data_IF_111801947476
#
_entry.id   IF_111801947476
#
_cell.length_a   1.000
_cell.length_b   1.000
_cell.length_c   1.000
_cell.angle_alpha   90.00
_cell.angle_beta   90.00
_cell.angle_gamma   90.00
#
_symmetry.space_group_name_H-M   'P 1'
#
loop_
_entity.id
_entity.type
_entity.pdbx_description
1 polymer ?
#
# COMPACT_ATOMS: atom_id res chain seq x y z
N UNK A 1 -14.98 12.32 87.52
CA UNK A 1 -13.50 12.54 87.80
C UNK A 1 -12.96 11.78 86.52
N UNK A 2 -12.25 12.45 85.13
CA UNK A 2 -12.45 11.71 83.85
C UNK A 2 -14.07 11.65 83.23
N UNK A 3 -14.21 12.08 81.86
CA UNK A 3 -13.46 12.09 80.67
C UNK A 3 -13.36 10.93 80.34
N UNK A 4 -14.13 9.97 78.77
CA UNK A 4 -14.59 10.77 77.87
C UNK A 4 -15.11 10.11 77.16
N UNK A 5 -16.61 10.27 75.87
CA UNK A 5 -16.30 10.90 75.00
C UNK A 5 -17.50 10.84 73.87
N UNK A 6 -17.49 11.51 73.16
CA UNK A 6 -18.16 11.28 71.80
C UNK A 6 -17.36 11.43 70.07
N UNK A 7 -17.32 10.78 69.54
CA UNK A 7 -17.07 11.07 68.34
C UNK A 7 -17.80 11.77 66.86
N UNK A 8 -17.50 12.68 66.30
CA UNK A 8 -18.66 13.20 65.37
C UNK A 8 -18.20 12.64 63.66
N UNK A 9 -19.72 12.31 63.01
CA UNK A 9 -19.34 12.05 61.78
C UNK A 9 -18.92 13.08 60.96
N UNK A 10 -18.30 13.12 59.31
CA UNK A 10 -18.58 14.22 58.57
C UNK A 10 -18.45 13.17 57.44
N UNK A 11 -20.13 13.66 56.81
CA UNK A 11 -19.60 13.40 55.70
C UNK A 11 -19.40 14.30 54.31
N UNK A 12 -18.70 13.72 53.81
CA UNK A 12 -18.25 14.39 52.32
C UNK A 12 -18.82 14.65 51.10
N UNK A 13 -19.23 15.68 50.44
CA UNK A 13 -20.35 15.50 49.18
C UNK A 13 -18.90 16.49 48.41
N UNK A 14 -18.86 15.04 47.25
CA UNK A 14 -17.62 16.01 46.20
C UNK A 14 -18.86 16.34 44.58
N UNK A 15 -18.91 18.18 44.63
CA UNK A 15 -19.06 18.56 43.28
C UNK A 15 -18.25 18.30 42.27
N UNK A 16 -18.99 18.30 41.24
CA UNK A 16 -18.72 17.84 39.67
C UNK A 16 -18.60 19.33 39.09
N UNK A 17 -17.56 19.77 38.96
CA UNK A 17 -17.08 20.99 37.70
C UNK A 17 -17.06 20.39 36.47
N UNK A 18 -17.88 21.07 35.35
CA UNK A 18 -18.33 21.02 33.78
C UNK A 18 -16.84 21.57 33.16
N UNK A 19 -16.20 21.01 32.69
CA UNK A 19 -14.52 22.12 31.88
C UNK A 19 -14.95 22.54 30.45
N UNK A 20 -15.30 23.19 29.93
CA UNK A 20 -15.92 23.38 28.74
C UNK A 20 -14.65 23.17 27.81
N UNK A 21 -13.94 22.46 26.99
CA UNK A 21 -12.55 22.93 26.47
C UNK A 21 -12.84 23.36 25.16
N UNK A 22 -12.31 24.78 25.30
CA UNK A 22 -12.31 25.21 23.90
C UNK A 22 -11.61 24.79 22.82
N UNK A 23 -11.97 24.55 21.58
CA UNK A 23 -11.08 24.25 20.13
C UNK A 23 -10.07 25.52 20.07
N UNK A 24 -9.04 24.79 19.66
CA UNK A 24 -7.58 26.11 19.54
C UNK A 24 -7.75 25.86 17.61
N UNK A 25 -8.68 27.76 17.18
CA UNK A 25 -8.35 27.64 16.15
C UNK A 25 -6.98 28.01 15.97
N UNK A 26 -6.14 27.13 15.43
CA UNK A 26 -5.13 27.71 14.68
C UNK A 26 -5.00 29.18 13.84
N UNK A 27 -4.51 30.02 14.03
CA UNK A 27 -4.09 31.20 13.68
C UNK A 27 -3.09 30.81 12.56
N UNK A 28 -3.44 31.00 11.22
CA UNK A 28 -2.26 30.96 10.45
C UNK A 28 -1.12 32.19 10.85
N UNK A 29 0.54 31.88 11.06
CA UNK A 29 1.83 32.39 10.87
C UNK A 29 1.93 32.94 9.76
N UNK A 30 2.07 34.59 9.55
CA UNK A 30 2.58 34.62 8.02
C UNK A 30 4.13 34.47 7.64
N UNK A 31 4.25 34.36 6.50
CA UNK A 31 5.65 34.54 5.62
C UNK A 31 6.77 33.51 5.98
N UNK A 32 6.23 32.38 6.29
CA UNK A 32 7.25 30.80 5.77
C UNK A 32 7.19 30.48 4.80
N UNK A 33 8.50 30.59 3.57
CA UNK A 33 8.19 29.80 2.69
C UNK A 33 8.06 28.13 2.62
N UNK A 34 6.93 27.96 1.73
CA UNK A 34 6.12 26.48 1.28
C UNK A 34 7.19 25.53 2.03
N UNK A 35 6.39 24.36 3.08
CA UNK A 35 7.31 23.39 3.64
C UNK A 35 7.94 22.64 2.43
N UNK A 36 9.08 22.02 2.06
CA UNK A 36 9.22 21.51 0.84
C UNK A 36 8.05 19.89 0.81
N UNK A 37 7.95 19.57 -0.25
CA UNK A 37 6.54 18.38 -0.78
C UNK A 37 7.74 17.27 0.01
N UNK A 38 7.16 16.54 0.70
CA UNK A 38 7.42 15.33 1.37
C UNK A 38 7.77 14.15 0.30
N UNK A 39 9.02 14.03 0.40
CA UNK A 39 9.46 12.95 -0.78
C UNK A 39 9.04 11.42 -0.25
N UNK A 40 9.16 10.73 -1.22
CA UNK A 40 8.74 8.77 -1.51
C UNK A 40 9.24 8.45 -0.33
N UNK A 41 9.00 7.91 0.74
CA UNK A 41 9.39 6.82 1.75
C UNK A 41 9.51 5.78 1.75
N UNK A 42 10.62 4.74 1.40
CA UNK A 42 10.78 3.77 1.17
C UNK A 42 10.62 2.55 2.16
N UNK A 43 10.51 1.47 2.69
CA UNK A 43 9.93 0.43 3.60
C UNK A 43 11.25 0.75 4.84
N UNK A 44 10.30 0.94 5.95
CA UNK A 44 11.12 1.39 7.04
C UNK A 44 11.48 -0.25 7.63
N UNK A 45 13.03 -0.33 7.60
CA UNK A 45 13.82 -1.46 7.99
C UNK A 45 14.20 -2.19 6.58
N UNK A 46 14.05 -0.66 5.54
CA UNK A 46 14.47 -2.11 3.93
C UNK A 46 16.39 -2.41 3.84
N UNK A 47 16.95 -3.61 3.50
CA UNK A 47 18.23 -4.04 3.78
C UNK A 47 18.86 -3.00 2.54
N UNK A 48 20.09 -2.59 3.04
CA UNK A 48 20.87 -2.33 2.11
C UNK A 48 21.42 -2.97 0.82
N UNK A 49 20.98 -2.73 -0.32
CA UNK A 49 22.18 -3.54 -1.44
C UNK A 49 22.84 -2.70 -2.59
N UNK A 50 23.65 -3.84 -3.15
CA UNK A 50 24.27 -2.42 -3.70
C UNK A 50 24.74 -3.48 -4.95
N UNK A 51 23.59 -3.73 -6.19
CA UNK A 51 23.21 -4.30 -7.64
C UNK A 51 24.64 -4.13 -8.70
N UNK A 52 25.18 -5.08 -9.34
CA UNK A 52 26.35 -4.71 -9.63
C UNK A 52 25.67 -4.68 -11.21
N UNK A 53 27.16 -4.49 -12.40
CA UNK A 53 26.65 -4.12 -13.85
C UNK A 53 26.66 -5.58 -14.67
N UNK A 54 26.73 -6.98 -13.71
CA UNK A 54 26.91 -8.38 -14.10
C UNK A 54 26.42 -9.09 -13.65
N UNK A 55 26.06 -10.20 -13.54
CA UNK A 55 25.23 -11.66 -13.36
C UNK A 55 26.45 -11.90 -12.34
N UNK A 56 27.87 -12.06 -12.23
CA UNK A 56 29.47 -12.54 -11.93
C UNK A 56 29.49 -12.38 -10.31
N UNK A 57 29.03 -11.21 -10.24
CA UNK A 57 29.30 -10.57 -8.44
C UNK A 57 27.59 -10.47 -7.40
N UNK A 58 26.48 -10.55 -8.32
CA UNK A 58 25.31 -9.38 -8.06
C UNK A 58 24.75 -10.27 -6.79
N UNK A 59 24.22 -9.57 -5.81
CA UNK A 59 24.08 -9.87 -4.82
C UNK A 59 23.32 -10.33 -4.61
N UNK A 60 22.90 -11.66 -2.94
CA UNK A 60 21.58 -12.59 -3.29
C UNK A 60 20.83 -11.03 -2.67
N UNK A 61 19.31 -11.19 -3.34
CA UNK A 61 17.75 -10.72 -2.39
C UNK A 61 17.33 -12.05 -2.17
N UNK A 62 16.24 -12.03 -1.13
CA UNK A 62 15.36 -12.89 -0.68
C UNK A 62 14.20 -12.30 -0.60
N UNK A 63 13.19 -13.61 -1.17
CA UNK A 63 11.76 -13.28 -1.05
C UNK A 63 11.02 -13.09 0.59
N UNK A 64 10.43 -12.17 0.65
CA UNK A 64 9.81 -12.04 1.84
C UNK A 64 10.62 -10.14 2.01
N UNK A 65 11.32 -9.50 1.73
CA UNK A 65 12.51 -8.40 2.06
C UNK A 65 12.23 -7.46 1.16
N UNK A 66 12.58 -5.80 1.97
CA UNK A 66 12.74 -4.82 0.81
C UNK A 66 13.83 -4.26 0.99
N UNK A 67 14.52 -3.71 -0.58
CA UNK A 67 15.96 -3.51 -0.41
C UNK A 67 16.20 -2.15 -0.90
N UNK A 68 16.68 -1.30 -0.59
CA UNK A 68 17.32 0.03 -0.95
C UNK A 68 19.44 0.24 -1.85
N UNK A 69 19.00 0.88 -2.84
CA UNK A 69 20.37 0.80 -3.85
C UNK A 69 19.79 2.07 -4.31
N UNK A 70 21.07 2.04 -5.31
CA UNK A 70 20.90 3.76 -6.63
C UNK A 70 20.94 2.92 -7.51
N UNK A 71 20.06 3.74 -8.75
CA UNK A 71 20.79 3.08 -10.44
C UNK A 71 20.58 4.38 -11.30
N UNK A 72 22.08 4.82 -11.72
CA UNK A 72 22.11 5.76 -12.85
C UNK A 72 21.46 4.67 -14.41
N UNK A 73 21.80 5.39 -15.45
CA UNK A 73 21.43 4.43 -16.70
C UNK A 73 22.03 3.53 -17.19
N UNK A 74 21.57 2.32 -17.36
CA UNK A 74 22.18 1.09 -17.49
C UNK A 74 21.71 -0.03 -16.82
N UNK A 75 21.86 -1.33 -16.83
CA UNK A 75 21.51 -2.44 -15.53
C UNK A 75 22.22 -2.47 -14.35
N UNK A 76 21.52 -2.88 -13.08
CA UNK A 76 21.67 -3.61 -12.15
C UNK A 76 21.35 -5.00 -12.08
N UNK A 77 21.90 -5.70 -11.56
CA UNK A 77 22.04 -6.86 -11.44
C UNK A 77 21.69 -7.82 -9.63
N UNK A 78 20.79 -8.41 -9.63
CA UNK A 78 20.46 -9.08 -8.66
C UNK A 78 20.34 -10.55 -8.29
N UNK A 79 20.80 -11.43 -7.20
CA UNK A 79 21.14 -13.09 -7.82
C UNK A 79 19.98 -13.10 -6.53
N UNK A 80 18.73 -14.13 -7.21
CA UNK A 80 18.21 -15.19 -6.22
C UNK A 80 18.30 -16.46 -6.18
N UNK A 81 17.61 -17.04 -5.38
CA UNK A 81 17.70 -18.72 -5.64
C UNK A 81 15.88 -18.79 -5.14
N UNK A 82 15.57 -19.94 -5.98
CA UNK A 82 14.29 -19.89 -6.31
C UNK A 82 14.26 -21.92 -5.96
N UNK A 83 13.07 -22.19 -5.09
CA UNK A 83 13.00 -22.95 -4.86
C UNK A 83 11.80 -24.05 -5.95
N UNK A 84 11.92 -25.30 -5.90
CA UNK A 84 11.82 -26.20 -7.20
C UNK A 84 10.42 -26.88 -6.62
N UNK A 85 8.95 -25.93 -6.28
CA UNK A 85 7.90 -26.21 -5.59
C UNK A 85 6.64 -25.20 -6.34
N UNK A 86 6.62 -24.64 -7.72
CA UNK A 86 6.08 -24.11 -8.71
C UNK A 86 5.56 -22.45 -8.26
N UNK A 87 6.05 -22.18 -7.44
CA UNK A 87 5.77 -21.28 -6.79
C UNK A 87 5.99 -19.76 -7.89
N UNK A 88 5.63 -18.70 -7.49
CA UNK A 88 5.62 -16.98 -8.45
C UNK A 88 6.95 -16.26 -7.66
N UNK A 89 7.77 -15.84 -8.26
CA UNK A 89 8.43 -14.87 -7.69
C UNK A 89 8.66 -13.54 -8.44
N UNK A 90 7.97 -12.36 -7.53
CA UNK A 90 8.08 -11.19 -8.00
C UNK A 90 9.02 -10.02 -7.80
N UNK A 91 9.33 -9.56 -8.28
CA UNK A 91 10.77 -8.18 -8.68
C UNK A 91 10.03 -7.08 -8.76
N UNK A 92 9.95 -6.41 -7.85
CA UNK A 92 9.26 -4.90 -8.30
C UNK A 92 10.92 -3.83 -7.98
N UNK A 93 10.74 -3.03 -8.79
CA UNK A 93 11.57 -1.79 -8.46
C UNK A 93 10.92 -0.51 -8.77
N UNK A 94 11.02 0.53 -7.43
CA UNK A 94 10.44 1.37 -7.52
C UNK A 94 12.18 2.77 -7.79
N UNK A 95 12.29 3.60 -8.98
CA UNK A 95 12.91 4.39 -8.54
C UNK A 95 12.36 6.15 -8.56
N UNK A 96 13.18 6.62 -7.48
CA UNK A 96 12.82 7.56 -6.91
C UNK A 96 13.53 8.85 -7.33
N UNK A 97 13.25 9.79 -8.92
CA UNK A 97 14.06 10.96 -9.17
C UNK A 97 13.90 11.51 -8.14
N UNK A 98 14.98 12.64 -8.15
CA UNK A 98 14.77 14.19 -7.28
C UNK A 98 14.15 15.07 -7.76
N UNK A 99 13.49 15.78 -7.21
CA UNK A 99 12.40 16.76 -7.58
C UNK A 99 13.56 17.71 -8.61
N UNK A 100 12.41 17.72 -9.91
CA UNK A 100 13.09 18.66 -11.18
C UNK A 100 13.84 18.12 -11.39
N UNK A 101 14.32 16.90 -11.78
CA UNK A 101 14.85 16.09 -12.24
C UNK A 101 14.61 16.25 -13.88
N UNK A 102 15.21 15.95 -14.94
CA UNK A 102 14.60 16.34 -16.15
C UNK A 102 14.17 14.99 -16.64
N UNK A 103 13.50 14.79 -17.51
CA UNK A 103 13.17 13.35 -17.93
C UNK A 103 12.48 12.92 -19.04
N UNK A 104 11.49 12.30 -19.71
CA UNK A 104 10.93 12.37 -21.03
C UNK A 104 9.85 10.91 -20.99
N UNK A 105 9.35 11.01 -22.06
CA UNK A 105 8.85 9.18 -22.11
C UNK A 105 9.18 8.51 -23.39
N UNK A 106 10.59 8.54 -23.22
CA UNK A 106 11.97 7.55 -23.63
C UNK A 106 12.80 6.88 -22.13
N UNK A 107 12.78 8.00 -20.64
CA UNK A 107 13.25 7.45 -19.90
C UNK A 107 12.31 6.72 -19.12
N UNK A 108 12.82 5.66 -18.13
CA UNK A 108 11.56 4.44 -18.05
C UNK A 108 12.69 3.61 -16.99
N UNK A 109 11.80 2.56 -16.22
CA UNK A 109 12.90 1.38 -16.18
C UNK A 109 11.80 -0.19 -16.32
N UNK A 110 12.58 -1.19 -16.93
CA UNK A 110 12.33 -2.08 -16.93
C UNK A 110 12.99 -3.26 -15.80
N UNK A 111 12.32 -4.08 -15.68
CA UNK A 111 12.40 -5.27 -14.58
C UNK A 111 12.45 -6.56 -15.42
N UNK A 112 13.38 -7.52 -15.25
CA UNK A 112 13.36 -8.71 -15.91
C UNK A 112 13.85 -9.97 -14.81
N UNK A 113 13.26 -10.79 -14.93
CA UNK A 113 14.16 -12.26 -14.19
C UNK A 113 14.56 -13.02 -15.20
N UNK A 114 15.62 -13.13 -15.47
CA UNK A 114 17.13 -14.27 -16.11
C UNK A 114 17.37 -15.69 -15.24
N UNK A 115 17.69 -16.28 -16.46
CA UNK A 115 18.17 -17.50 -15.95
C UNK A 115 19.59 -17.18 -16.07
N UNK A 116 20.31 -18.21 -15.48
CA UNK A 116 22.31 -18.38 -15.23
C UNK A 116 22.64 -18.35 -16.96
N UNK A 117 21.92 -18.67 -18.06
CA UNK A 117 22.13 -18.93 -19.56
C UNK A 117 21.99 -17.23 -19.84
N UNK A 118 21.50 -16.46 -19.34
CA UNK A 118 21.43 -15.06 -20.04
C UNK A 118 19.86 -14.78 -20.09
N UNK A 119 18.62 -15.87 -20.17
CA UNK A 119 17.70 -16.04 -20.73
C UNK A 119 16.82 -15.02 -19.82
N UNK A 120 15.91 -14.16 -20.22
CA UNK A 120 14.37 -13.60 -19.55
C UNK A 120 13.48 -14.56 -19.93
N UNK A 121 13.09 -14.89 -18.51
CA UNK A 121 11.65 -15.77 -18.29
C UNK A 121 10.39 -14.89 -19.28
N UNK A 122 9.64 -15.73 -20.11
CA UNK A 122 8.52 -15.99 -21.01
C UNK A 122 7.64 -15.06 -20.40
N UNK A 123 6.99 -13.63 -20.60
CA UNK A 123 5.58 -13.07 -20.02
C UNK A 123 5.63 -12.45 -18.89
N UNK A 124 7.08 -12.24 -18.68
CA UNK A 124 7.56 -12.00 -16.82
C UNK A 124 8.27 -10.25 -17.02
N UNK A 125 8.80 -10.17 -18.10
CA UNK A 125 8.83 -8.66 -18.54
C UNK A 125 8.05 -7.73 -18.30
N UNK A 126 8.60 -6.35 -16.62
CA UNK A 126 7.41 -5.15 -16.37
C UNK A 126 8.52 -4.32 -17.02
N UNK A 127 7.50 -3.09 -17.53
CA UNK A 127 8.35 -2.13 -18.07
C UNK A 127 7.41 -0.98 -17.55
N UNK A 128 8.09 0.36 -17.10
CA UNK A 128 7.19 1.65 -17.16
C UNK A 128 8.17 2.42 -17.58
N UNK A 129 7.26 3.86 -18.14
CA UNK A 129 8.33 5.03 -18.62
C UNK A 129 7.38 6.19 -17.71
N UNK A 130 8.51 7.17 -17.87
CA UNK A 130 7.84 8.17 -17.53
C UNK A 130 6.66 8.99 -18.57
N UNK A 131 6.18 10.27 -17.81
CA UNK A 131 5.38 10.86 -19.14
C UNK A 131 6.01 12.37 -19.11
N UNK A 132 5.30 13.30 -18.05
CA UNK A 132 5.45 14.82 -17.82
C UNK A 132 6.66 15.40 -16.68
N UNK A 133 6.14 14.13 -15.51
CA UNK A 133 7.08 14.51 -14.29
C UNK A 133 7.67 13.21 -13.87
N UNK A 134 8.90 13.88 -12.85
CA UNK A 134 9.88 13.14 -12.37
C UNK A 134 9.60 12.49 -11.19
N UNK A 135 8.40 11.82 -11.13
CA UNK A 135 7.66 11.69 -10.10
C UNK A 135 8.49 9.69 -9.95
N UNK A 136 7.80 9.65 -8.97
CA UNK A 136 8.13 7.66 -8.10
C UNK A 136 7.76 6.50 -9.22
N UNK A 137 8.40 5.88 -9.74
CA UNK A 137 8.06 5.08 -10.91
C UNK A 137 8.09 3.30 -10.92
N UNK A 138 7.28 2.72 -10.94
CA UNK A 138 7.63 1.38 -10.52
C UNK A 138 7.25 0.48 -11.84
N UNK A 139 7.68 -0.48 -11.54
CA UNK A 139 7.63 -1.89 -12.52
C UNK A 139 8.22 -3.28 -11.91
N UNK A 140 7.92 -4.17 -12.51
CA UNK A 140 7.60 -5.68 -11.95
C UNK A 140 8.09 -6.82 -12.84
N UNK A 141 9.03 -7.69 -12.58
CA UNK A 141 9.53 -8.15 -13.30
C UNK A 141 8.97 -9.97 -12.58
N UNK A 142 8.48 -10.84 -13.40
CA UNK A 142 7.81 -12.06 -12.73
C UNK A 142 8.65 -13.32 -13.34
N UNK A 143 8.65 -14.11 -12.72
CA UNK A 143 8.90 -15.70 -13.01
C UNK A 143 7.85 -16.48 -12.66
N UNK A 144 7.64 -17.05 -13.53
CA UNK A 144 5.91 -17.80 -13.64
C UNK A 144 6.48 -19.19 -13.05
N UNK A 145 6.17 -19.65 -11.93
CA UNK A 145 7.01 -21.54 -11.57
C UNK A 145 5.80 -22.73 -12.26
N UNK A 146 4.83 -22.12 -11.89
CA UNK A 146 3.58 -22.84 -12.66
C UNK A 146 2.63 -23.16 -14.25
N UNK A 147 3.45 -21.90 -15.03
CA UNK A 147 2.73 -21.44 -16.05
C UNK A 147 3.79 -21.66 -17.26
N UNK A 148 4.96 -21.39 -16.91
CA UNK A 148 6.16 -21.22 -17.47
C UNK A 148 7.36 -22.85 -17.65
N UNK A 149 7.02 -23.65 -18.27
CA UNK A 149 8.18 -24.63 -18.23
C UNK A 149 9.77 -24.46 -18.31
N UNK A 150 9.63 -23.19 -18.58
CA UNK A 150 11.11 -22.89 -19.03
C UNK A 150 11.84 -22.66 -17.89
N UNK A 151 11.21 -21.38 -17.41
CA UNK A 151 11.82 -21.05 -16.35
C UNK A 151 11.12 -21.64 -14.91
N UNK A 152 9.93 -22.71 -15.21
CA UNK A 152 9.85 -23.32 -13.65
C UNK A 152 11.20 -23.96 -13.11
N UNK A 153 11.67 -24.09 -13.45
CA UNK A 153 12.84 -25.24 -12.57
C UNK A 153 13.29 -24.35 -11.36
N UNK A 154 13.57 -25.10 -9.90
CA UNK A 154 14.68 -24.29 -9.28
C UNK A 154 15.96 -23.94 -9.52
N UNK A 155 16.79 -23.02 -8.91
CA UNK A 155 17.85 -22.48 -9.09
C UNK A 155 18.27 -21.35 -8.80
N UNK A 156 19.30 -20.66 -9.72
CA UNK A 156 19.42 -19.48 -9.21
C UNK A 156 19.17 -18.75 -10.31
N UNK A 157 18.37 -17.41 -9.96
CA UNK A 157 18.14 -16.57 -11.20
C UNK A 157 18.83 -15.37 -10.70
N UNK A 158 18.58 -14.39 -11.82
CA UNK A 158 18.75 -12.89 -11.67
C UNK A 158 17.78 -12.00 -11.61
N UNK A 159 17.45 -10.64 -11.03
CA UNK A 159 16.43 -9.81 -11.25
C UNK A 159 17.57 -8.68 -12.24
N UNK A 160 17.57 -8.65 -13.40
CA UNK A 160 18.01 -7.62 -13.81
C UNK A 160 17.12 -6.13 -13.84
N UNK A 161 17.50 -5.29 -13.18
CA UNK A 161 16.84 -3.54 -13.31
C UNK A 161 17.62 -3.39 -13.93
N UNK A 162 16.50 -2.45 -15.69
CA UNK A 162 17.38 -1.42 -16.47
C UNK A 162 16.66 -0.21 -16.12
N UNK A 163 17.59 1.11 -16.04
CA UNK A 163 16.72 2.32 -15.96
C UNK A 163 17.69 2.79 -17.69
N UNK A 164 16.51 3.11 -18.13
CA UNK A 164 16.86 3.96 -19.33
C UNK A 164 16.81 4.88 -18.97
N UNK A 165 17.59 6.23 -19.93
CA UNK A 165 17.48 7.40 -20.02
C UNK A 165 17.67 8.27 -21.33
N UNK A 166 17.01 9.04 -21.69
CA UNK A 166 17.23 9.74 -22.78
C UNK A 166 18.81 10.82 -22.73
N UNK A 167 19.19 11.12 -23.88
CA UNK A 167 20.52 11.55 -24.23
C UNK A 167 20.60 13.07 -23.38
N UNK A 168 19.46 13.62 -23.64
CA UNK A 168 19.79 15.18 -22.62
C UNK A 168 18.72 15.03 -21.48
N UNK A 169 18.00 14.10 -21.10
CA UNK A 169 17.41 13.51 -19.50
C UNK A 169 18.52 13.90 -18.24
N UNK A 170 18.42 13.19 -17.33
CA UNK A 170 19.10 13.35 -15.97
C UNK A 170 19.88 11.95 -15.63
N UNK A 171 21.00 12.12 -15.93
CA UNK A 171 21.68 10.55 -15.87
C UNK A 171 22.24 10.57 -14.84
N UNK A 172 22.14 11.37 -13.51
CA UNK A 172 22.76 10.96 -12.31
C UNK A 172 22.11 9.73 -11.72
N UNK A 173 22.55 9.08 -10.51
CA UNK A 173 22.40 7.82 -9.49
C UNK A 173 20.53 8.46 -8.77
N UNK A 174 19.77 7.68 -9.37
CA UNK A 174 18.38 7.96 -8.07
C UNK A 174 18.39 7.17 -7.50
N UNK A 175 17.64 6.71 -6.45
CA UNK A 175 17.62 6.14 -5.42
C UNK A 175 16.45 5.35 -5.87
N UNK A 176 16.61 3.51 -5.52
CA UNK A 176 16.34 2.68 -6.28
C UNK A 176 15.94 1.49 -4.63
N UNK A 177 14.32 1.33 -4.60
CA UNK A 177 13.50 0.34 -3.47
C UNK A 177 13.35 -0.96 -4.59
N UNK A 178 13.68 -2.20 -4.32
CA UNK A 178 13.50 -2.79 -4.51
C UNK A 178 12.67 -3.90 -3.52
N UNK A 179 11.60 -4.71 -4.20
CA UNK A 179 11.02 -5.79 -3.20
C UNK A 179 10.97 -7.29 -3.75
N UNK A 180 10.82 -7.85 -3.21
CA UNK A 180 10.55 -9.85 -3.39
C UNK A 180 9.68 -10.56 -2.89
N UNK A 181 8.79 -10.44 -3.76
CA UNK A 181 7.15 -11.20 -3.12
C UNK A 181 7.27 -12.96 -3.54
N UNK A 182 6.81 -13.56 -3.41
CA UNK A 182 6.39 -14.94 -3.40
C UNK A 182 4.83 -15.38 -3.72
N UNK A 183 4.24 -16.08 -4.84
CA UNK A 183 3.19 -16.38 -4.50
C UNK A 183 3.39 -18.34 -4.61
N UNK A 184 2.48 -18.64 -3.73
CA UNK A 184 2.97 -20.48 -3.71
C UNK A 184 2.41 -20.84 -5.21
N UNK A 185 2.91 -22.22 -5.03
CA UNK A 185 2.30 -22.78 -6.51
C UNK A 185 0.86 -23.02 -6.30
N UNK A 186 0.31 -23.35 -7.34
CA UNK A 186 -1.25 -23.76 -7.37
C UNK A 186 -1.25 -25.18 -7.09
N UNK A 187 -2.40 -25.25 -6.46
CA UNK A 187 -3.14 -26.69 -6.34
C UNK A 187 -3.74 -26.96 -7.83
N UNK A 188 -3.97 -28.60 -7.92
CA UNK A 188 -4.62 -29.13 -8.97
C UNK A 188 -6.41 -28.52 -8.99
N UNK A 189 -6.69 -28.64 -10.51
CA UNK A 189 -7.60 -28.12 -10.64
C UNK A 189 -7.89 -26.39 -10.65
N UNK A 190 -7.31 -25.46 -10.42
CA UNK A 190 -6.71 -24.12 -10.81
C UNK A 190 -7.28 -23.82 -11.83
N UNK A 191 -7.85 -22.94 -12.42
CA UNK A 191 -8.03 -22.71 -14.32
C UNK A 191 -7.34 -21.95 -14.29
N UNK A 192 -6.49 -22.79 -16.16
CA UNK A 192 -5.29 -21.77 -16.67
C UNK A 192 -5.96 -21.18 -18.29
N UNK A 193 -7.09 -21.57 -17.90
CA UNK A 193 -7.76 -20.85 -19.58
C UNK A 193 -8.24 -19.13 -19.24
N UNK A 194 -7.71 -18.56 -20.38
CA UNK A 194 -7.26 -17.19 -20.18
C UNK A 194 -9.34 -16.52 -20.11
N UNK A 195 -9.75 -15.46 -19.65
CA UNK A 195 -10.97 -15.20 -19.62
C UNK A 195 -11.33 -14.52 -21.12
N UNK A 196 -12.28 -14.62 -21.38
CA UNK A 196 -13.03 -14.53 -22.81
C UNK A 196 -13.55 -12.63 -22.89
N UNK A 197 -12.49 -11.99 -23.33
CA UNK A 197 -13.08 -10.45 -23.62
C UNK A 197 -12.53 -9.59 -22.26
N UNK A 198 -12.85 -8.10 -22.45
CA UNK A 198 -12.58 -7.13 -21.34
C UNK A 198 -13.97 -7.08 -20.85
N UNK A 199 -13.85 -6.11 -19.28
CA UNK A 199 -14.64 -5.57 -19.12
C UNK A 199 -14.84 -4.60 -19.76
N UNK A 200 -16.35 -3.72 -21.03
CA UNK A 200 -15.97 -2.26 -21.35
C UNK A 200 -17.08 -1.67 -20.10
N UNK A 201 -17.78 -1.84 -19.22
CA UNK A 201 -18.51 -1.26 -18.44
C UNK A 201 -17.74 0.07 -17.92
N UNK A 202 -18.15 1.34 -17.74
CA UNK A 202 -17.50 2.57 -17.16
C UNK A 202 -17.62 2.11 -15.70
N UNK A 203 -17.07 2.40 -14.99
CA UNK A 203 -16.99 2.34 -13.55
C UNK A 203 -18.31 3.82 -12.93
N UNK A 204 -19.34 3.26 -12.19
CA UNK A 204 -20.56 3.93 -11.29
C UNK A 204 -19.69 4.49 -9.90
N UNK A 205 -19.78 5.39 -10.31
CA UNK A 205 -18.34 6.48 -9.26
C UNK A 205 -19.55 7.02 -8.15
N UNK A 206 -19.30 6.72 -7.02
CA UNK A 206 -20.13 6.82 -5.66
C UNK A 206 -20.41 8.53 -5.62
N UNK A 207 -21.33 9.16 -5.78
CA UNK A 207 -21.88 10.61 -5.11
C UNK A 207 -21.80 10.90 -3.72
N UNK A 208 -21.60 10.37 -2.82
CA UNK A 208 -21.82 10.24 -1.53
C UNK A 208 -20.75 11.26 -0.65
N UNK A 209 -20.97 12.08 0.28
CA UNK A 209 -20.33 12.63 0.99
C UNK A 209 -19.20 12.55 1.29
N UNK A 210 -17.61 13.49 0.95
CA UNK A 210 -16.22 13.19 0.61
C UNK A 210 -15.72 12.96 2.73
N UNK A 211 -15.12 12.01 2.50
CA UNK A 211 -14.56 11.88 3.71
C UNK A 211 -12.99 12.59 3.86
N UNK A 212 -12.53 13.01 4.32
CA UNK A 212 -11.02 13.51 4.75
C UNK A 212 -10.03 12.30 5.05
N UNK A 213 -9.39 12.08 4.03
CA UNK A 213 -7.90 10.75 4.03
C UNK A 213 -6.80 11.14 3.34
N UNK A 214 -6.05 12.04 4.24
CA UNK A 214 -4.61 12.47 3.75
C UNK A 214 -4.03 11.13 3.31
N UNK A 215 -3.32 10.95 1.99
CA UNK A 215 -2.39 10.07 1.12
C UNK A 215 -1.29 10.37 1.82
N UNK A 216 -0.26 8.96 1.88
CA UNK A 216 1.17 8.50 2.00
C UNK A 216 1.64 9.23 0.73
N UNK A 217 2.90 8.70 0.99
CA UNK A 217 4.34 9.40 0.25
C UNK A 217 4.79 8.01 -0.77
N UNK A 218 4.41 6.96 -0.88
CA UNK A 218 4.85 5.78 -1.53
C UNK A 218 3.98 4.82 -0.81
N UNK A 219 4.65 3.53 -1.88
CA UNK A 219 3.66 1.87 -1.73
C UNK A 219 3.84 1.82 0.03
N UNK A 220 5.15 2.29 1.29
CA UNK A 220 5.06 2.07 1.94
C UNK A 220 4.04 2.57 3.40
N UNK A 221 3.75 3.69 2.92
CA UNK A 221 2.55 4.51 4.02
C UNK A 221 1.42 4.60 3.04
N UNK A 222 1.09 3.89 2.29
CA UNK A 222 -0.03 4.40 1.33
C UNK A 222 -1.02 4.54 2.31
N UNK A 223 -2.41 5.43 2.54
CA UNK A 223 -3.07 5.36 2.66
C UNK A 223 -4.41 4.46 2.58
N UNK A 224 -4.94 3.55 3.35
CA UNK A 224 -5.80 2.27 3.04
C UNK A 224 -7.05 2.72 3.01
N UNK A 225 -7.71 2.82 1.62
CA UNK A 225 -9.35 3.32 1.40
C UNK A 225 -10.16 1.74 1.17
N UNK A 226 -11.58 2.05 1.44
CA UNK A 226 -12.59 1.44 1.03
C UNK A 226 -13.10 1.63 -0.39
N UNK A 227 -14.72 1.47 -0.61
CA UNK A 227 -15.37 2.30 -1.63
C UNK A 227 -15.85 3.08 -0.61
N UNK A 228 -16.06 4.78 -1.91
CA UNK A 228 -16.78 5.46 -1.33
C UNK A 228 -16.25 6.85 -1.78
N UNK A 229 -16.02 8.05 -1.28
CA UNK A 229 -15.30 9.29 -1.93
C UNK A 229 -14.39 9.73 -0.65
N UNK A 230 -13.78 10.17 -0.90
CA UNK A 230 -12.24 10.83 -0.13
C UNK A 230 -11.89 11.93 -0.58
N UNK A 231 -11.64 13.06 0.45
CA UNK A 231 -11.07 14.07 0.06
C UNK A 231 -9.79 14.50 1.05
N UNK A 232 -8.41 15.25 0.08
CA UNK A 232 -7.54 15.12 0.46
C UNK A 232 -6.61 16.77 -0.35
N UNK A 233 -5.81 16.80 0.19
CA UNK A 233 -5.36 18.18 -0.76
C UNK A 233 -3.90 17.74 -1.11
N UNK A 234 -3.48 18.59 -2.21
CA UNK A 234 -2.39 18.60 -3.07
C UNK A 234 -1.74 19.64 -3.30
N UNK A 235 -0.07 20.00 -3.79
CA UNK A 235 0.47 21.07 -4.45
C UNK A 235 0.97 20.70 -5.73
N UNK A 236 1.55 21.44 -6.43
CA UNK A 236 2.14 21.14 -7.76
C UNK A 236 3.92 20.28 -7.37
N UNK A 237 3.68 19.08 -8.57
CA UNK A 237 4.87 18.63 -8.15
C UNK A 237 4.58 17.13 -7.18
N UNK A 238 3.52 16.92 -6.35
CA UNK A 238 3.28 16.28 -5.61
C UNK A 238 2.37 14.74 -5.89
N UNK A 239 2.91 13.50 -5.59
CA UNK A 239 2.01 12.48 -5.93
C UNK A 239 1.49 12.05 -4.47
N UNK A 240 -0.06 11.96 -4.57
CA UNK A 240 -0.27 11.17 -3.72
C UNK A 240 -0.97 9.69 -3.35
N UNK A 241 -0.53 8.89 -2.26
CA UNK A 241 -0.52 7.31 -2.84
C UNK A 241 -1.65 6.57 -1.60
N UNK A 242 -2.08 6.11 -1.93
CA UNK A 242 -3.59 5.05 -1.58
C UNK A 242 -3.36 3.59 -1.86
N UNK A 243 -4.33 3.11 -0.80
CA UNK A 243 -4.04 1.59 -1.22
C UNK A 243 -5.36 1.09 -0.84
N UNK A 244 -6.03 0.10 -1.78
CA UNK A 244 -7.45 -0.56 -1.90
C UNK A 244 -7.52 -2.48 -2.09
N UNK A 245 -7.83 -2.94 -0.86
CA UNK A 245 -7.69 -4.01 -0.72
C UNK A 245 -8.91 -4.75 -1.90
N UNK A 246 -8.75 -5.58 -2.69
CA UNK A 246 -9.32 -6.14 -3.94
C UNK A 246 -9.02 -7.42 -3.51
N UNK A 247 -10.27 -8.61 -3.31
CA UNK A 247 -9.81 -10.05 -3.04
C UNK A 247 -10.48 -10.48 -4.18
N UNK A 248 -10.79 -11.69 -4.48
CA UNK A 248 -11.01 -12.62 -5.74
C UNK A 248 -12.20 -12.52 -5.58
N UNK A 249 -12.42 -12.44 -7.22
CA UNK A 249 -13.29 -11.83 -8.39
C UNK A 249 -13.95 -10.70 -7.79
N UNK A 250 -13.49 -9.33 -6.82
CA UNK A 250 -13.51 -7.95 -7.23
C UNK A 250 -13.02 -7.27 -8.46
N UNK A 251 -13.64 -5.88 -8.52
CA UNK A 251 -13.74 -5.08 -9.67
C UNK A 251 -13.25 -3.58 -8.54
N UNK A 252 -12.34 -3.07 -9.38
CA UNK A 252 -12.39 -1.81 -8.96
C UNK A 252 -12.47 -0.36 -10.22
N UNK A 253 -13.18 0.64 -9.84
CA UNK A 253 -13.45 1.69 -9.92
C UNK A 253 -12.66 3.13 -9.45
N UNK A 254 -11.99 3.79 -10.44
CA UNK A 254 -11.05 5.18 -9.77
C UNK A 254 -11.57 6.21 -10.63
N UNK A 255 -11.73 7.59 -9.85
CA UNK A 255 -12.14 8.69 -10.48
C UNK A 255 -11.50 9.43 -9.49
N UNK A 256 -10.58 10.53 -10.18
CA UNK A 256 -9.99 11.87 -9.15
C UNK A 256 -10.31 13.32 -9.98
N UNK A 257 -10.59 13.87 -9.14
CA UNK A 257 -10.86 15.09 -9.55
C UNK A 257 -9.87 16.17 -8.50
N UNK A 258 -9.26 17.15 -9.23
CA UNK A 258 -8.62 18.28 -9.08
C UNK A 258 -9.83 19.84 -9.19
N UNK A 259 -10.08 20.66 -7.94
CA UNK A 259 -10.83 21.73 -8.00
C UNK A 259 -10.00 22.35 -8.51
N UNK A 260 -10.64 23.76 -8.60
CA UNK A 260 -10.01 25.10 -8.89
C UNK A 260 -8.88 25.64 -7.60
N UNK A 261 -7.59 25.94 -8.62
CA UNK A 261 -6.55 26.84 -7.88
C UNK A 261 -6.68 28.23 -7.82
N UNK A 262 -5.93 28.87 -7.13
CA UNK A 262 -5.48 30.11 -7.25
C UNK A 262 -4.51 30.46 -8.24
N UNK A 263 -4.70 31.03 -9.48
CA UNK A 263 -4.00 31.18 -10.19
C UNK A 263 -3.42 32.06 -10.51
N UNK A 264 -2.07 32.48 -10.61
CA UNK A 264 -1.41 33.68 -10.83
C UNK A 264 -1.19 33.79 -12.19
N UNK A 265 -1.63 33.03 -12.96
CA UNK A 265 -1.33 33.38 -14.44
C UNK A 265 -2.36 33.11 -15.54
N UNK A 266 -2.75 33.66 -16.49
CA UNK A 266 -4.34 33.09 -17.44
C UNK A 266 -3.79 32.70 -18.41
N UNK A 267 -4.69 31.90 -19.20
CA UNK A 267 -4.66 30.96 -20.03
C UNK A 267 -3.67 30.26 -20.27
N UNK A 268 -2.60 29.84 -18.94
CA UNK A 268 -1.92 28.76 -19.36
C UNK A 268 -2.50 27.23 -18.53
N UNK A 269 -1.92 26.01 -19.25
CA UNK A 269 -2.05 24.78 -18.21
C UNK A 269 -0.94 23.98 -18.39
N UNK A 270 -0.80 22.86 -17.82
CA UNK A 270 0.17 21.67 -17.48
C UNK A 270 -0.41 20.74 -17.96
N UNK A 271 0.09 19.93 -19.44
CA UNK A 271 -0.16 18.58 -19.72
C UNK A 271 0.20 17.95 -19.33
N UNK A 272 -0.65 16.73 -18.16
CA UNK A 272 -0.66 15.60 -17.36
C UNK A 272 -1.05 16.52 -15.62
N UNK A 273 -1.38 17.47 -15.52
CA UNK A 273 -1.06 18.58 -14.65
C UNK A 273 -2.31 17.78 -13.42
N UNK A 274 -3.31 16.49 -13.50
CA UNK A 274 -3.72 15.94 -12.90
C UNK A 274 -3.22 14.49 -13.76
N UNK A 275 -2.42 13.37 -13.14
CA UNK A 275 -2.42 12.08 -13.14
C UNK A 275 -2.80 10.77 -12.43
N UNK A 276 -3.17 9.71 -12.62
CA UNK A 276 -3.57 8.91 -12.15
C UNK A 276 -3.41 7.30 -12.37
N UNK A 277 -2.69 6.70 -11.58
CA UNK A 277 -1.61 5.21 -11.79
C UNK A 277 -2.22 4.42 -11.23
N UNK A 278 -2.75 3.57 -11.42
CA UNK A 278 -2.83 2.28 -10.89
C UNK A 278 -1.64 0.85 -10.50
N UNK A 279 -1.69 0.55 -9.50
CA UNK A 279 -0.51 -0.46 -9.30
C UNK A 279 -1.16 -1.56 -8.61
N UNK A 280 -1.14 -2.92 -8.75
CA UNK A 280 -1.44 -4.13 -8.43
C UNK A 280 -0.26 -4.70 -7.04
N UNK A 281 -1.00 -5.57 -6.07
CA UNK A 281 0.02 -6.26 -4.90
C UNK A 281 1.18 -6.38 -5.22
N UNK A 282 2.04 -6.03 -6.51
CA UNK A 282 3.47 -6.62 -6.84
C UNK A 282 3.91 -5.56 -7.13
N UNK A 283 3.40 -4.09 -6.90
CA UNK A 283 3.78 -3.24 -7.67
C UNK A 283 3.96 -3.29 -9.02
N UNK A 284 3.63 -3.95 -10.12
CA UNK A 284 3.52 -3.73 -11.70
C UNK A 284 2.06 -2.57 -11.79
N UNK A 285 2.44 -1.97 -12.79
CA UNK A 285 1.29 -1.30 -13.57
C UNK A 285 -0.03 -1.88 -14.05
N UNK A 286 -1.12 -1.14 -13.85
CA UNK A 286 -2.40 -1.78 -13.80
C UNK A 286 -3.09 -1.12 -15.43
N UNK A 287 -3.12 0.26 -14.89
CA UNK A 287 -3.78 1.12 -15.83
C UNK A 287 -2.90 2.50 -15.44
N UNK A 288 -3.39 3.35 -16.36
CA UNK A 288 -2.33 4.69 -15.89
C UNK A 288 -3.52 5.45 -17.20
N UNK A 289 -3.83 6.96 -16.27
CA UNK A 289 -4.50 7.84 -17.26
C UNK A 289 -3.85 9.42 -16.61
N UNK A 290 -4.13 10.38 -17.76
CA UNK A 290 -3.82 11.96 -17.22
C UNK A 290 -4.50 12.71 -17.89
N UNK A 291 -4.93 14.35 -17.41
CA UNK A 291 -5.68 15.40 -18.48
C UNK A 291 -4.51 16.57 -17.76
N UNK A 292 -5.00 17.27 -19.00
CA UNK A 292 -4.48 18.53 -18.63
C UNK A 292 -4.96 19.38 -17.65
N UNK A 293 -4.57 20.29 -17.08
CA UNK A 293 -4.90 21.49 -15.69
C UNK A 293 -4.04 22.67 -16.03
N UNK A 294 -5.76 23.05 -15.84
CA UNK A 294 -5.15 25.05 -16.16
C UNK A 294 -5.82 25.73 -15.05
N UNK A 295 -5.95 25.56 -13.89
CA UNK A 295 -6.08 26.19 -12.67
C UNK A 295 -7.64 26.15 -12.44
N UNK A 296 -8.86 25.33 -12.79
CA UNK A 296 -10.43 25.20 -13.16
C UNK A 296 -10.67 24.09 -12.52
N UNK A 297 -10.96 23.16 -13.31
CA UNK A 297 -10.99 21.24 -12.63
C UNK A 297 -11.31 20.97 -13.68
N UNK A 298 -10.73 19.57 -13.39
CA UNK A 298 -10.05 18.66 -14.10
C UNK A 298 -10.44 17.36 -13.65
N UNK A 299 -10.99 16.31 -14.45
CA UNK A 299 -11.34 14.66 -13.51
C UNK A 299 -10.66 13.79 -14.50
N UNK A 300 -10.20 12.98 -13.73
CA UNK A 300 -9.78 11.73 -14.37
C UNK A 300 -10.13 10.46 -13.85
N UNK A 301 -11.21 9.82 -15.06
CA UNK A 301 -11.31 8.46 -14.95
C UNK A 301 -10.68 7.21 -15.45
N UNK A 302 -10.19 6.07 -14.62
CA UNK A 302 -9.86 4.91 -15.20
C UNK A 302 -11.01 4.22 -15.74
N UNK A 303 -10.51 3.50 -16.74
CA UNK A 303 -11.52 1.96 -17.02
C UNK A 303 -11.73 1.48 -15.81
N UNK A 304 -12.52 0.53 -15.43
CA UNK A 304 -12.73 -0.32 -14.44
C UNK A 304 -11.94 -1.54 -14.23
N UNK A 305 -11.22 -1.66 -13.70
CA UNK A 305 -10.35 -3.11 -13.54
C UNK A 305 -11.55 -4.87 -13.93
N UNK A 306 -11.09 -5.36 -14.88
CA UNK A 306 -11.45 -6.99 -14.64
C UNK A 306 -11.47 -7.23 -13.09
N UNK A 307 -12.49 -8.37 -13.01
CA UNK A 307 -12.14 -9.31 -11.50
C UNK A 307 -10.86 -9.69 -11.39
N UNK A 308 -10.56 -9.55 -10.57
CA UNK A 308 -9.95 -10.15 -9.95
C UNK A 308 -9.33 -11.52 -9.99
N UNK A 309 -8.71 -12.44 -10.91
CA UNK A 309 -8.84 -13.44 -11.08
C UNK A 309 -7.52 -14.64 -11.64
N UNK A 310 -7.34 -15.12 -11.12
CA UNK A 310 -6.17 -16.30 -11.25
C UNK A 310 -5.84 -16.64 -12.79
N UNK A 311 -7.46 -17.26 -13.11
CA UNK A 311 -6.92 -17.12 -14.86
C UNK A 311 -6.44 -16.00 -15.98
N UNK A 312 -6.51 -14.35 -15.27
CA UNK A 312 -6.14 -12.92 -15.86
C UNK A 312 -4.52 -13.47 -16.64
N UNK A 313 -3.78 -14.25 -15.26
CA UNK A 313 -2.47 -14.35 -15.91
C UNK A 313 -2.06 -14.86 -17.24
N UNK A 314 -2.85 -15.52 -17.68
CA UNK A 314 -3.01 -16.56 -19.02
C UNK A 314 -3.28 -15.54 -20.22
N UNK A 315 -3.84 -14.17 -19.91
CA UNK A 315 -4.27 -13.54 -20.79
C UNK A 315 -3.31 -12.28 -21.97
N UNK A 316 -3.26 -12.75 -22.71
CA UNK A 316 -2.37 -11.63 -23.81
C UNK A 316 -2.86 -10.09 -23.71
N UNK A 317 -4.11 -9.85 -23.34
CA UNK A 317 -4.38 -8.89 -22.89
C UNK A 317 -3.66 -7.63 -21.64
N UNK A 318 -2.97 -7.03 -21.80
CA UNK A 318 -2.18 -6.04 -20.65
C UNK A 318 -3.07 -5.30 -19.84
N UNK A 319 -4.38 -4.75 -20.10
CA UNK A 319 -4.81 -4.23 -19.03
C UNK A 319 -5.94 -5.70 -18.28
N UNK A 320 -5.93 -6.95 -18.39
CA UNK A 320 -6.59 -8.29 -17.78
C UNK A 320 -5.08 -8.83 -17.29
N UNK A 321 -3.89 -9.35 -17.94
CA UNK A 321 -2.91 -9.59 -17.33
C UNK A 321 -2.35 -9.54 -15.74
N UNK A 322 -2.39 -7.97 -15.34
CA UNK A 322 -2.13 -7.44 -14.27
C UNK A 322 -2.69 -7.40 -12.85
N UNK A 323 -3.86 -8.02 -13.15
CA UNK A 323 -5.20 -8.30 -12.40
C UNK A 323 -5.75 -9.19 -11.64
N UNK A 324 -4.27 -10.26 -11.38
CA UNK A 324 -4.34 -11.81 -11.72
C UNK A 324 -3.94 -12.18 -9.98
N UNK A 325 -4.10 -11.58 -8.83
CA UNK A 325 -3.30 -11.33 -7.70
C UNK A 325 -4.48 -11.00 -6.42
N UNK A 326 -5.00 -11.36 -5.58
CA UNK A 326 -5.92 -10.90 -4.93
C UNK A 326 -4.99 -9.90 -3.89
N UNK A 327 -5.33 -8.82 -3.08
CA UNK A 327 -3.86 -8.03 -2.27
C UNK A 327 -4.34 -6.44 -2.13
N UNK A 328 -3.69 -5.84 -1.88
CA UNK A 328 -3.52 -4.38 -2.09
C UNK A 328 -2.93 -3.94 -3.00
N UNK A 329 -4.41 -2.80 -4.31
CA UNK A 329 -3.63 -2.58 -5.08
C UNK A 329 -3.91 -1.23 -4.62
N UNK A 330 -2.72 -0.39 -5.19
CA UNK A 330 -2.20 0.97 -5.00
C UNK A 330 -2.54 2.12 -5.98
N UNK A 331 -2.80 3.20 -5.53
CA UNK A 331 -3.59 4.15 -6.33
C UNK A 331 -2.31 5.32 -6.20
N UNK A 332 -1.79 5.86 -7.16
CA UNK A 332 -0.78 6.65 -7.15
C UNK A 332 -1.81 7.88 -8.11
N UNK A 333 -1.95 9.26 -7.14
CA UNK A 333 -1.95 10.54 -8.11
C UNK A 333 -1.23 11.13 -8.05
N UNK A 334 -0.92 12.37 -9.31
CA UNK A 334 0.07 12.98 -8.94
C UNK A 334 -0.59 14.46 -9.69
N UNK A 335 -0.45 15.55 -9.02
CA UNK A 335 -0.37 17.43 -9.98
C UNK A 335 0.70 17.48 -10.62
N UNK A 336 0.73 17.70 -11.54
CA UNK A 336 1.97 18.27 -12.41
C UNK A 336 2.93 19.50 -12.09
N UNK A 337 4.09 19.17 -12.04
CA UNK A 337 4.74 20.07 -11.36
C UNK A 337 5.11 21.45 -12.33
N UNK A 338 4.38 21.78 -13.65
CA UNK A 338 4.57 22.83 -14.08
C UNK A 338 3.21 23.14 -13.82
N UNK A 339 2.10 22.71 -12.64
CA UNK A 339 1.39 23.70 -12.26
C UNK A 339 1.58 25.14 -11.88
N UNK A 340 2.96 24.81 -10.80
CA UNK A 340 3.15 25.75 -9.97
C UNK A 340 3.87 27.07 -10.86
N UNK A 341 4.02 27.01 -12.17
CA UNK A 341 4.39 27.81 -13.37
C UNK A 341 3.71 28.74 -13.37
N UNK A 342 1.62 28.41 -13.04
CA UNK A 342 1.21 29.21 -13.05
C UNK A 342 -0.42 29.66 -11.91
N UNK A 343 0.26 28.93 -10.93
CA UNK A 343 -0.71 28.76 -9.76
C UNK A 343 0.45 29.41 -8.56
N UNK A 344 -0.38 29.72 -7.64
CA UNK A 344 0.11 29.83 -6.09
C UNK A 344 0.59 29.05 -5.54
N UNK A 345 2.00 28.06 -5.89
CA UNK A 345 2.64 26.93 -5.00
C UNK A 345 2.37 26.60 -3.61
N UNK A 346 2.32 27.46 -2.71
CA UNK A 346 2.22 27.52 -1.46
C UNK A 346 0.62 27.04 -0.85
N UNK A 347 -0.44 26.89 -1.41
CA UNK A 347 -1.66 27.14 -1.84
C UNK A 347 -2.21 25.28 -1.99
N UNK A 348 -2.48 24.84 -1.31
CA UNK A 348 -3.02 23.66 -1.83
C UNK A 348 -4.11 23.46 -2.59
N UNK A 349 -4.41 22.73 -3.45
CA UNK A 349 -5.56 22.54 -3.72
C UNK A 349 -5.99 21.46 -3.62
N UNK A 350 -7.40 21.49 -3.69
CA UNK A 350 -8.57 19.98 -2.89
C UNK A 350 -8.84 19.13 -4.24
N UNK A 351 -8.39 17.84 -3.59
CA UNK A 351 -8.18 16.46 -4.42
C UNK A 351 -9.56 15.76 -4.27
N UNK A 352 -10.34 15.06 -5.00
CA UNK A 352 -11.83 14.35 -4.30
C UNK A 352 -11.12 13.08 -5.36
N UNK A 353 -11.34 12.09 -4.54
CA UNK A 353 -10.88 10.87 -4.74
C UNK A 353 -12.00 9.82 -4.90
N UNK A 354 -12.61 9.41 -5.70
CA UNK A 354 -14.09 8.41 -6.00
C UNK A 354 -13.35 6.96 -6.11
N UNK A 355 -13.87 6.02 -5.44
CA UNK A 355 -13.91 4.38 -5.46
C UNK A 355 -14.30 3.79 -5.07
N UNK A 356 -14.85 2.64 -6.21
CA UNK A 356 -15.98 1.94 -6.45
C UNK A 356 -15.42 0.77 -6.55
N UNK A 357 -15.75 -0.38 -5.61
CA UNK A 357 -15.44 -1.81 -5.33
C UNK A 357 -16.61 -2.74 -5.51
N UNK A 358 -16.74 -3.48 -6.97
CA UNK A 358 -17.66 -4.12 -7.02
C UNK A 358 -17.19 -5.51 -6.95
N UNK A 359 -18.14 -6.60 -7.21
CA UNK A 359 -18.15 -8.24 -7.04
C UNK A 359 -18.21 -8.33 -5.40
N UNK A 360 -18.42 -9.78 -5.47
CA UNK A 360 -18.40 -10.46 -3.87
C UNK A 360 -17.13 -11.28 -3.77
N UNK A 361 -16.73 -10.93 -2.86
CA UNK A 361 -15.13 -11.73 -2.21
C UNK A 361 -15.27 -13.31 -2.95
N UNK A 362 -14.65 -13.92 -3.82
CA UNK A 362 -14.70 -15.22 -4.12
C UNK A 362 -13.72 -16.23 -3.42
N UNK A 363 -13.17 -17.34 -3.90
CA UNK A 363 -12.81 -18.04 -2.55
C UNK A 363 -11.02 -17.54 -3.53
N UNK A 364 -10.28 -18.30 -2.84
CA UNK A 364 -8.87 -17.92 -3.10
C UNK A 364 -8.63 -18.88 -3.98
N UNK A 365 -7.98 -19.04 -5.57
CA UNK A 365 -6.90 -20.59 -6.43
C UNK A 365 -7.01 -21.31 -4.86
N UNK A 366 -7.02 -22.72 -5.32
CA UNK A 366 -6.51 -23.37 -4.13
C UNK A 366 -4.43 -23.57 -4.40
N UNK A 367 -4.21 -22.66 -3.00
CA UNK A 367 -3.02 -22.67 -3.22
C UNK A 367 -2.33 -23.82 -2.34
N UNK A 368 -0.74 -24.08 -2.60
CA UNK A 368 0.13 -25.45 -2.27
C UNK A 368 0.44 -24.59 -1.21
N UNK A 369 0.35 -23.19 -0.30
CA UNK A 369 0.94 -22.62 0.79
C UNK A 369 -0.08 -21.50 1.13
N UNK A 370 0.17 -20.71 2.13
CA UNK A 370 -0.61 -19.57 2.45
C UNK A 370 -0.06 -18.28 1.59
N UNK A 371 -0.77 -17.89 0.50
CA UNK A 371 -0.60 -16.80 -0.44
C UNK A 371 -0.64 -15.21 0.18
N UNK A 372 -1.10 -15.38 2.05
CA UNK A 372 -0.90 -13.75 2.83
C UNK A 372 -0.36 -13.88 2.97
N UNK A 373 1.08 -14.66 3.11
CA UNK A 373 2.80 -14.34 3.52
C UNK A 373 3.84 -13.54 2.58
N UNK A 374 2.97 -13.29 1.09
CA UNK A 374 3.42 -13.22 0.23
C UNK A 374 2.82 -11.69 -0.03
N UNK A 375 1.66 -11.39 0.05
CA UNK A 375 0.95 -10.07 0.13
C UNK A 375 -0.08 -10.37 -0.62
N UNK A 376 -0.92 -11.92 -1.11
CA UNK A 376 -1.41 -11.81 -1.92
C UNK A 376 -2.83 -12.66 -1.49
N UNK A 377 -3.34 -12.29 -0.29
CA UNK A 377 -4.84 -12.36 -0.12
C UNK A 377 -5.07 -11.11 0.87
N UNK A 378 -6.50 -10.83 0.92
CA UNK A 378 -7.38 -9.82 1.78
C UNK A 378 -7.28 -10.42 3.01
N UNK A 379 -7.09 -9.99 4.17
CA UNK A 379 -7.79 -10.71 5.82
C UNK A 379 -8.73 -9.90 5.90
N UNK A 380 -9.20 -9.68 7.26
CA UNK A 380 -9.92 -9.09 8.03
C UNK A 380 -9.17 -8.43 8.54
N UNK A 381 -8.03 -8.14 8.41
CA UNK A 381 -7.13 -6.97 9.57
C UNK A 381 -6.98 -5.64 8.11
N UNK A 382 -6.72 -6.29 6.80
CA UNK A 382 -6.70 -5.61 5.70
C UNK A 382 -8.03 -4.19 5.44
N UNK A 383 -9.66 -5.35 5.51
CA UNK A 383 -10.32 -5.18 5.62
C UNK A 383 -10.84 -3.65 6.51
N UNK A 384 -10.18 -3.93 7.77
CA UNK A 384 -10.45 -3.02 8.46
C UNK A 384 -9.55 -2.03 8.59
N UNK A 385 -8.05 -2.20 8.22
CA UNK A 385 -6.95 -0.87 8.23
C UNK A 385 -8.11 -0.43 6.59
N UNK A 386 -8.96 -0.61 5.83
CA UNK A 386 -8.96 0.26 4.68
C UNK A 386 -10.36 0.76 5.24
N UNK A 387 -11.28 0.15 6.42
CA UNK A 387 -12.53 1.22 6.87
C UNK A 387 -11.89 2.40 7.96
N UNK A 388 -11.25 1.95 8.34
CA UNK A 388 -10.70 2.53 9.54
C UNK A 388 -9.62 4.29 8.81
N UNK A 389 -8.61 3.39 7.90
CA UNK A 389 -8.23 3.91 6.65
C UNK A 389 -6.57 4.84 7.64
N UNK A 390 -5.79 3.53 7.38
CA UNK A 390 -4.71 3.03 8.28
C UNK A 390 -3.54 3.25 6.84
N UNK A 391 -2.59 3.58 7.43
CA UNK A 391 -1.06 3.21 6.91
C UNK A 391 -0.57 1.69 7.44
N UNK A 392 0.19 1.21 6.38
CA UNK A 392 0.73 -0.07 6.61
C UNK A 392 1.54 -0.40 8.21
N UNK A 393 1.89 0.65 8.69
CA UNK A 393 2.60 0.93 10.05
C UNK A 393 1.66 1.07 11.24
N UNK A 394 1.01 2.17 10.79
CA UNK A 394 -0.61 2.45 11.48
C UNK A 394 -1.09 0.96 12.18
N UNK A 395 -1.51 0.28 11.13
CA UNK A 395 -1.82 -0.95 10.98
C UNK A 395 -1.17 -2.09 11.78
N UNK A 396 -0.16 -2.24 11.99
CA UNK A 396 0.40 -2.94 12.34
C UNK A 396 0.99 -2.50 14.37
N UNK A 397 1.06 -1.44 14.30
CA UNK A 397 0.64 -0.41 15.74
C UNK A 397 -0.28 -1.42 16.40
N UNK A 398 -1.50 -1.37 15.81
CA UNK A 398 -2.97 -1.60 15.59
C UNK A 398 -3.01 -2.78 16.11
N UNK A 399 -2.46 -3.96 15.32
CA UNK A 399 -2.82 -5.41 15.33
C UNK A 399 -1.63 -5.84 16.56
N UNK A 400 -0.61 -5.04 16.84
CA UNK A 400 0.38 -4.86 17.89
C UNK A 400 -0.61 -5.01 19.22
N UNK A 401 -1.11 -3.70 19.31
CA UNK A 401 -2.15 -2.88 21.02
C UNK A 401 -3.44 -3.82 20.71
N UNK A 402 -3.82 -4.57 19.60
CA UNK A 402 -4.90 -5.70 19.84
C UNK A 402 -4.29 -7.17 20.60
N UNK A 403 -3.56 -7.66 19.83
CA UNK A 403 -2.52 -8.70 20.50
C UNK A 403 -2.41 -8.55 22.12
N UNK A 404 -1.26 -7.12 22.79
CA UNK A 404 -1.19 -7.02 23.89
C UNK A 404 -2.59 -7.20 24.73
N UNK A 405 -3.36 -6.29 24.37
CA UNK A 405 -4.89 -6.20 24.97
C UNK A 405 -5.16 -7.81 25.17
N UNK A 406 -5.40 -8.92 24.53
CA UNK A 406 -5.83 -9.99 24.50
C UNK A 406 -5.15 -10.94 25.05
N UNK A 407 -3.71 -10.35 25.21
CA UNK A 407 -3.19 -11.13 26.45
C UNK A 407 -3.21 -10.65 27.49
N UNK A 408 -3.44 -9.14 28.01
CA UNK A 408 -4.05 -8.50 29.01
C UNK A 408 -5.20 -9.46 29.77
N UNK A 409 -6.02 -9.01 28.81
CA UNK A 409 -7.87 -9.91 29.02
C UNK A 409 -7.33 -11.36 29.42
N UNK A 410 -6.48 -12.16 28.88
CA UNK A 410 -6.75 -13.73 29.43
C UNK A 410 -5.61 -14.00 30.61
N UNK A 411 -4.85 -12.98 30.83
CA UNK A 411 -4.20 -13.00 32.08
C UNK A 411 -5.40 -12.55 33.41
N UNK A 412 -5.66 -11.75 32.89
CA UNK A 412 -6.86 -10.71 33.56
C UNK A 412 -7.93 -11.54 34.07
N UNK A 413 -8.65 -12.38 33.33
CA UNK A 413 -9.89 -12.96 33.41
C UNK A 413 -8.70 -14.78 34.14
N UNK A 414 -8.15 -15.40 33.67
CA UNK A 414 -7.54 -16.70 34.05
C UNK A 414 -7.04 -16.06 35.92
N UNK A 415 -6.32 -14.82 36.10
CA UNK A 415 -6.08 -14.55 37.60
C UNK A 415 -7.63 -14.20 38.15
N UNK A 416 -8.50 -13.74 37.68
CA UNK A 416 -9.70 -13.97 38.44
C UNK A 416 -10.21 -14.61 38.21
N UNK A 417 -10.71 -15.88 37.59
CA UNK A 417 -10.83 -17.28 37.74
C UNK A 417 -10.42 -18.05 38.58
N UNK A 418 -9.22 -17.88 39.03
CA UNK A 418 -8.28 -18.55 39.76
C UNK A 418 -8.69 -18.09 41.38
N UNK A 419 -8.78 -16.81 41.51
CA UNK A 419 -8.68 -16.43 42.58
C UNK A 419 -10.52 -16.54 43.08
N UNK A 420 -11.63 -16.57 42.05
CA UNK A 420 -12.77 -17.42 42.34
C UNK A 420 -13.15 -18.69 43.03
N UNK A 421 -12.12 -18.95 42.27
CA UNK A 421 -11.58 -20.79 42.43
C UNK A 421 -11.27 -21.46 43.72
N UNK A 422 -10.06 -20.34 44.02
CA UNK A 422 -9.84 -20.37 45.26
C UNK A 422 -10.08 -20.53 46.50
N UNK A 423 -11.06 -18.75 46.41
CA UNK A 423 -12.62 -18.50 47.10
C UNK A 423 -13.52 -19.68 47.31
N UNK A 424 -14.02 -19.86 46.78
CA UNK A 424 -15.01 -20.94 46.74
C UNK A 424 -14.55 -22.41 47.31
N UNK A 425 -13.01 -22.67 46.84
CA UNK A 425 -12.65 -23.60 47.84
C UNK A 425 -12.40 -23.49 49.28
N UNK A 426 -11.82 -22.01 49.55
CA UNK A 426 -11.84 -21.90 51.04
C UNK A 426 -13.31 -21.72 51.65
N UNK A 427 -14.14 -21.67 50.86
CA UNK A 427 -15.45 -21.25 51.36
C UNK A 427 -16.10 -22.21 51.62
N UNK A 428 -15.91 -23.65 50.74
CA UNK A 428 -16.72 -24.73 50.72
C UNK A 428 -15.71 -25.42 51.69
N UNK A 429 -14.76 -25.42 52.24
CA UNK A 429 -13.71 -25.74 53.42
C UNK A 429 -14.16 -25.55 55.07
N UNK A 430 -14.51 -24.40 54.89
CA UNK A 430 -15.45 -23.42 56.18
C UNK A 430 -16.22 -23.28 56.38
N UNK A 431 -17.02 -23.95 55.16
CA UNK A 431 -18.79 -24.53 55.60
C UNK A 431 -18.42 -26.53 56.53
N UNK A 432 -17.30 -27.20 56.08
CA UNK A 432 -17.20 -28.18 56.29
C UNK A 432 -16.58 -28.34 57.60
N UNK A 433 -15.96 -27.45 58.36
CA UNK A 433 -15.32 -26.98 59.44
C UNK A 433 -16.44 -26.39 60.46
N UNK A 434 -17.70 -26.25 60.22
CA UNK A 434 -18.73 -25.77 60.99
C UNK A 434 -19.82 -27.05 61.09
N UNK A 435 -19.81 -28.00 60.94
CA UNK A 435 -20.85 -28.80 60.68
C UNK A 435 -20.60 -30.19 61.59
N UNK A 436 -19.36 -29.82 62.89
CA UNK A 436 -19.23 -30.70 63.66
C UNK A 436 -18.78 -29.95 65.14
N UNK A 437 -19.67 -29.58 65.58
CA UNK A 437 -20.32 -28.92 67.29
C UNK A 437 -21.32 -28.88 67.36
N UNK A 438 -22.14 -29.91 67.38
CA UNK A 438 -23.48 -30.08 68.37
C UNK A 438 -23.99 -31.81 68.16
N UNK A 439 -23.20 -32.22 69.41
CA UNK A 439 -23.82 -33.83 70.22
C UNK A 439 -22.22 -34.21 70.70
#
# INVERSE_FOLDING_TARGET
MGVMGRVRTTVWAAALGMAVAGVPVTAYADGSAPQPLPAYRAADGAGRVEGRPSTADAPLIEAGRTYEDTIGPGDRFYRLVLEKDGSNAYVSAVVRPPAGAKVSGSDGIEVELITTAGTSCPAGTGRANFDYDPVPLAAAGVRWGAEDAECAPGGVYYAKVTRTSAKDSDHSPWPLELRVQREPGRGAGVPTTAPSGRPTEAPSLPGTEAVGRAGGTGFNDARALGAGVWRDEMRPGQTRWYRVPLDWGQQLGIGAELSAAQVTKKFTSASGGLAVTLYNPYRGQVADKNTSYDGVQAGVTLAKTPPVGYANRFSSDRDVQPVSVAGWYYVAVTMGAKVAGFTEDAVPVPLTLRLEVTGTPGKAPAYQGDPAAGGFAVGADDRTAAREGLTAPEAAEAAGTRSLMRVVAGAGFGTGAVLLAVLGGWVLLGRRGRGATSA
#
